data_IF_803569582228
#
_entry.id   IF_803569582228
#
_cell.length_a   1.000
_cell.length_b   1.000
_cell.length_c   1.000
_cell.angle_alpha   90.00
_cell.angle_beta   90.00
_cell.angle_gamma   90.00
#
_symmetry.space_group_name_H-M   'P 1'
#
loop_
_entity.id
_entity.type
_entity.pdbx_description
1 polymer ?
#
# COMPACT_ATOMS: atom_id res chain seq x y z
N UNK A 1 54.17 38.45 11.61
CA UNK A 1 53.62 37.87 10.94
C UNK A 1 53.22 36.40 11.61
N UNK A 2 53.68 36.09 12.91
CA UNK A 2 52.75 34.95 13.22
C UNK A 2 51.34 34.84 13.45
N UNK A 3 51.14 36.26 14.03
CA UNK A 3 49.50 36.58 13.95
C UNK A 3 48.40 36.40 12.95
N UNK A 4 49.06 36.25 11.78
CA UNK A 4 48.46 36.30 10.24
C UNK A 4 47.88 35.00 10.12
N UNK A 5 48.90 34.21 10.65
CA UNK A 5 49.14 32.93 10.17
C UNK A 5 47.82 32.22 10.92
N UNK A 6 47.35 32.23 12.35
CA UNK A 6 46.56 32.02 13.50
C UNK A 6 45.15 32.62 13.07
N UNK A 7 44.95 34.00 12.34
CA UNK A 7 43.38 34.13 11.43
C UNK A 7 43.14 33.07 10.56
N UNK A 8 44.49 32.83 10.09
CA UNK A 8 44.13 32.14 8.52
C UNK A 8 43.63 30.71 8.58
N UNK A 9 44.30 29.95 9.77
CA UNK A 9 43.37 29.06 10.24
C UNK A 9 42.39 28.92 11.01
N UNK A 10 42.00 29.90 11.48
CA UNK A 10 40.53 29.72 12.22
C UNK A 10 39.66 29.72 11.36
N UNK A 11 39.88 30.32 10.27
CA UNK A 11 38.84 31.04 9.60
C UNK A 11 38.92 29.50 8.36
N UNK A 12 39.31 28.99 8.18
CA UNK A 12 39.82 27.60 7.71
C UNK A 12 39.08 26.60 8.58
N UNK A 13 38.96 26.49 9.70
CA UNK A 13 38.19 25.57 10.57
C UNK A 13 37.04 25.72 10.79
N UNK A 14 36.21 27.32 10.21
CA UNK A 14 35.07 27.42 11.03
C UNK A 14 34.08 27.42 9.48
N UNK A 15 35.08 26.92 8.19
CA UNK A 15 34.28 26.90 6.83
C UNK A 15 33.98 25.41 6.85
N UNK A 16 34.51 24.23 7.81
CA UNK A 16 34.62 22.99 7.90
C UNK A 16 33.28 22.60 8.94
N UNK A 17 32.91 23.16 9.32
CA UNK A 17 31.29 23.05 10.39
C UNK A 17 30.45 23.22 9.79
N UNK A 18 29.82 23.45 8.59
CA UNK A 18 29.06 23.74 7.65
C UNK A 18 28.10 23.23 6.90
N UNK A 19 28.96 21.50 6.61
CA UNK A 19 28.07 20.59 6.25
C UNK A 19 27.29 19.95 7.37
N UNK A 20 26.07 20.26 7.63
CA UNK A 20 25.33 19.34 8.26
C UNK A 20 24.98 18.53 8.01
N UNK A 21 25.65 17.17 8.36
CA UNK A 21 25.26 15.90 7.32
C UNK A 21 23.67 15.74 7.99
N UNK A 22 22.66 15.62 6.85
CA UNK A 22 21.84 15.35 7.20
C UNK A 22 21.38 14.19 7.54
N UNK A 23 20.70 13.87 8.53
CA UNK A 23 20.70 12.52 9.51
C UNK A 23 19.98 11.75 8.37
N UNK A 24 20.06 11.09 7.53
CA UNK A 24 19.19 9.85 6.58
C UNK A 24 18.07 9.33 7.46
N UNK A 25 17.14 9.62 6.92
CA UNK A 25 15.84 9.33 7.75
C UNK A 25 15.55 8.00 7.00
N UNK A 26 15.42 6.67 7.66
CA UNK A 26 14.76 5.69 6.98
C UNK A 26 13.65 5.36 6.97
N UNK A 27 12.52 5.12 6.27
CA UNK A 27 11.02 4.70 6.09
C UNK A 27 10.98 3.53 5.89
N UNK A 28 10.12 2.28 6.42
CA UNK A 28 9.83 1.36 6.46
C UNK A 28 8.36 1.37 5.49
N UNK A 29 8.54 0.08 4.07
CA UNK A 29 7.24 0.00 3.44
C UNK A 29 7.07 -1.53 3.29
N UNK A 30 6.29 -1.92 3.62
CA UNK A 30 5.80 -2.72 3.70
C UNK A 30 4.79 -3.51 2.23
N UNK A 31 4.87 -4.56 2.27
CA UNK A 31 4.12 -5.28 1.05
C UNK A 31 3.62 -6.60 1.18
N UNK A 32 2.71 -7.57 0.94
CA UNK A 32 2.67 -8.90 1.16
C UNK A 32 3.01 -9.46 -0.34
N UNK A 33 3.27 -8.77 -1.53
CA UNK A 33 3.63 -9.45 -2.66
C UNK A 33 4.96 -9.99 -2.85
N UNK A 34 5.84 -10.71 -3.60
CA UNK A 34 6.78 -11.24 -3.60
C UNK A 34 7.70 -10.10 -4.90
N UNK A 35 8.58 -10.28 -4.62
CA UNK A 35 9.79 -9.64 -5.50
C UNK A 35 9.96 -9.64 -6.88
N UNK A 36 9.08 -10.34 -7.88
CA UNK A 36 8.70 -10.78 -8.96
C UNK A 36 7.40 -9.91 -9.69
N UNK A 37 6.70 -9.14 -8.54
CA UNK A 37 5.38 -8.80 -8.71
C UNK A 37 5.73 -6.98 -9.02
N UNK A 38 4.56 -6.81 -10.00
CA UNK A 38 4.94 -5.32 -10.39
C UNK A 38 4.31 -4.30 -9.17
N UNK A 39 3.97 -4.82 -7.76
CA UNK A 39 3.90 -4.04 -6.85
C UNK A 39 5.26 -3.57 -6.05
N UNK A 40 5.78 -4.73 -6.52
CA UNK A 40 7.75 -5.23 -5.70
C UNK A 40 8.24 -4.00 -6.62
N UNK A 41 8.30 -4.23 -7.89
CA UNK A 41 8.72 -3.18 -8.89
C UNK A 41 8.63 -0.95 -8.72
N UNK A 42 6.99 -0.98 -8.66
CA UNK A 42 6.30 -0.08 -8.01
C UNK A 42 6.88 0.55 -6.71
N UNK A 43 7.17 -0.32 -6.06
CA UNK A 43 7.57 0.24 -4.72
C UNK A 43 9.63 0.47 -4.49
N UNK A 44 10.06 -0.15 -5.64
CA UNK A 44 11.38 -0.13 -6.05
C UNK A 44 11.81 1.35 -6.34
N UNK A 45 10.72 1.65 -7.69
CA UNK A 45 10.79 2.58 -8.38
C UNK A 45 10.41 3.63 -7.80
N UNK A 46 9.91 3.50 -6.58
CA UNK A 46 8.98 4.65 -5.55
C UNK A 46 10.21 5.19 -4.56
N UNK A 47 11.18 4.25 -4.28
CA UNK A 47 11.73 3.71 -3.05
C UNK A 47 13.09 5.21 -3.97
N UNK A 48 13.18 4.55 -4.97
CA UNK A 48 14.55 5.73 -6.04
C UNK A 48 14.03 6.96 -5.93
N UNK A 49 13.16 6.93 -6.12
CA UNK A 49 12.84 8.70 -6.81
C UNK A 49 12.53 9.36 -5.49
N UNK A 50 12.07 8.99 -4.23
CA UNK A 50 12.14 9.58 -2.89
C UNK A 50 13.65 9.94 -2.73
N UNK A 51 14.56 9.05 -2.56
CA UNK A 51 15.91 8.66 -2.58
C UNK A 51 16.76 9.96 -3.24
N UNK A 52 15.67 10.06 -4.44
CA UNK A 52 17.05 11.03 -5.88
C UNK A 52 16.26 12.49 -5.31
N UNK A 53 14.97 12.70 -5.00
CA UNK A 53 13.97 14.01 -4.91
C UNK A 53 14.71 14.78 -3.40
N UNK A 54 14.82 14.26 -2.60
CA UNK A 54 15.25 14.20 -1.27
C UNK A 54 16.86 14.64 -0.99
N UNK A 55 17.51 14.11 -2.15
CA UNK A 55 19.02 14.44 -1.94
C UNK A 55 19.50 13.65 -0.65
N UNK A 56 19.24 12.38 -0.61
CA UNK A 56 19.23 11.57 -0.10
C UNK A 56 18.83 11.62 1.55
N UNK A 57 18.03 12.67 2.01
CA UNK A 57 17.52 12.75 2.87
C UNK A 57 16.27 11.56 3.67
N UNK A 58 15.74 11.35 2.40
CA UNK A 58 14.93 9.96 3.04
C UNK A 58 15.27 8.84 1.86
N UNK A 59 15.45 7.59 2.95
CA UNK A 59 15.21 6.63 2.09
C UNK A 59 14.27 5.49 2.44
N UNK A 60 13.61 4.72 1.65
CA UNK A 60 12.39 3.81 1.82
C UNK A 60 13.03 2.06 1.93
N UNK A 61 12.88 1.34 2.73
CA UNK A 61 13.82 0.23 3.04
C UNK A 61 11.97 -0.66 2.71
N UNK A 62 12.36 -1.46 1.83
CA UNK A 62 10.96 -2.68 1.49
C UNK A 62 11.48 -3.57 1.95
N UNK A 63 9.95 -4.13 2.74
CA UNK A 63 10.05 -5.18 3.00
C UNK A 63 8.43 -5.99 2.53
N UNK A 64 9.24 -7.29 1.66
CA UNK A 64 8.08 -7.71 0.52
C UNK A 64 7.84 -9.45 1.08
N UNK A 65 6.79 -9.87 0.52
CA UNK A 65 6.80 -11.23 1.39
C UNK A 65 5.64 -11.74 2.33
N UNK A 66 5.23 -10.28 2.90
CA UNK A 66 4.24 -10.00 4.23
C UNK A 66 5.45 -10.53 5.51
N UNK A 67 6.91 -9.85 5.24
CA UNK A 67 7.51 -10.41 5.84
C UNK A 67 7.49 -9.49 7.56
N UNK A 68 6.74 -8.28 7.55
CA UNK A 68 5.74 -7.52 8.32
C UNK A 68 4.68 -7.99 8.72
N UNK A 69 3.73 -8.93 8.24
CA UNK A 69 2.59 -9.44 8.73
C UNK A 69 1.50 -9.52 7.48
N UNK A 70 0.14 -9.25 7.58
CA UNK A 70 -0.38 -9.55 6.73
C UNK A 70 -1.12 -8.10 6.47
N UNK A 71 -2.16 -7.96 5.17
CA UNK A 71 -2.59 -6.45 4.75
C UNK A 71 -3.32 -6.03 6.16
N UNK A 72 -3.75 -6.88 6.83
CA UNK A 72 -4.50 -6.27 7.70
C UNK A 72 -3.38 -5.15 9.24
N UNK A 73 -2.59 -6.50 9.25
CA UNK A 73 -1.58 -6.56 10.42
C UNK A 73 -0.85 -5.23 10.17
N UNK A 74 -0.56 -5.10 8.93
CA UNK A 74 0.28 -3.85 8.52
C UNK A 74 -0.31 -2.52 8.32
N UNK A 75 -1.70 -2.05 8.05
CA UNK A 75 -2.49 -1.50 8.47
C UNK A 75 -2.63 -0.78 9.50
N UNK A 76 -3.41 -2.21 10.50
CA UNK A 76 -2.80 -1.37 12.09
C UNK A 76 -1.63 -1.07 12.73
N UNK A 77 -0.86 -1.69 11.81
CA UNK A 77 0.74 -0.92 11.96
C UNK A 77 1.15 0.52 11.45
N UNK A 78 0.46 0.40 10.66
CA UNK A 78 0.45 2.23 10.10
C UNK A 78 -0.35 2.68 10.86
N UNK A 79 -1.46 2.77 10.99
CA UNK A 79 -2.61 3.39 12.01
C UNK A 79 -2.25 4.11 13.32
N UNK A 80 -1.20 3.29 14.18
CA UNK A 80 -0.66 3.20 15.09
C UNK A 80 1.17 4.16 15.31
N UNK A 81 1.48 3.92 13.87
CA UNK A 81 2.71 4.96 13.63
C UNK A 81 3.91 3.98 13.51
N UNK A 82 3.79 2.43 14.17
CA UNK A 82 4.67 1.54 14.31
C UNK A 82 5.33 1.03 12.79
N UNK A 83 4.92 1.16 11.52
CA UNK A 83 5.01 1.45 9.86
C UNK A 83 4.66 2.33 9.55
N UNK A 84 6.01 3.00 8.70
CA UNK A 84 5.58 3.95 8.27
C UNK A 84 5.24 3.97 6.51
N UNK A 85 5.02 3.09 5.89
CA UNK A 85 4.60 2.96 4.38
C UNK A 85 4.10 1.76 4.06
N UNK A 86 2.66 1.58 3.24
CA UNK A 86 2.46 -0.24 2.66
C UNK A 86 2.46 0.24 1.44
N UNK A 87 1.91 -0.48 0.79
CA UNK A 87 1.61 -1.22 -0.54
C UNK A 87 -0.09 -2.08 -0.28
N UNK A 88 -0.92 -1.89 -0.44
CA UNK A 88 -1.55 -2.76 0.36
C UNK A 88 -3.21 -2.68 -0.53
N UNK A 89 -3.75 -3.86 -0.69
CA UNK A 89 -4.74 -3.81 -1.56
C UNK A 89 -6.27 -3.46 -1.28
N UNK A 90 -7.14 -2.69 -1.82
CA UNK A 90 -8.49 -2.14 -1.42
C UNK A 90 -9.23 -2.86 -0.38
N UNK A 91 -9.34 -4.24 -0.04
CA UNK A 91 -10.19 -5.23 0.69
C UNK A 91 -10.07 -4.62 2.25
N UNK A 92 -8.80 -5.16 2.44
CA UNK A 92 -8.52 -4.47 4.09
C UNK A 92 -9.39 -3.03 4.32
N UNK A 93 -9.25 -2.18 3.48
CA UNK A 93 -8.87 -0.61 4.23
C UNK A 93 -10.64 -0.40 4.66
N UNK A 94 -11.70 -1.34 4.29
CA UNK A 94 -13.12 -1.07 4.61
C UNK A 94 -13.07 -0.93 6.46
N UNK A 95 -12.18 -1.63 7.28
CA UNK A 95 -12.49 -1.68 7.96
C UNK A 95 -11.42 -0.42 8.70
N UNK A 96 -11.12 0.22 8.40
CA UNK A 96 -10.65 1.71 8.52
C UNK A 96 -11.63 2.76 8.02
N UNK A 97 -11.98 2.88 7.21
CA UNK A 97 -13.26 3.58 6.64
C UNK A 97 -13.89 2.72 5.28
N UNK A 98 -15.08 2.91 6.01
CA UNK A 98 -16.62 2.03 5.36
C UNK A 98 -16.91 2.32 3.96
N UNK A 99 -16.57 3.82 3.25
CA UNK A 99 -16.36 4.14 2.23
C UNK A 99 -15.59 3.50 1.32
N UNK A 100 -14.08 3.26 1.77
CA UNK A 100 -13.55 2.53 0.42
C UNK A 100 -13.80 1.22 0.56
N UNK A 101 -15.13 0.59 0.94
CA UNK A 101 -15.55 -0.60 0.20
C UNK A 101 -16.38 -0.26 -0.65
N UNK A 102 -16.41 0.93 -1.21
CA UNK A 102 -17.01 0.85 -2.56
C UNK A 102 -16.14 0.57 -3.72
N UNK A 103 -15.28 0.23 -3.69
CA UNK A 103 -13.90 -0.37 -4.32
C UNK A 103 -13.96 -1.48 -4.79
N UNK A 104 -14.62 -2.28 -3.69
CA UNK A 104 -15.17 -3.83 -3.71
C UNK A 104 -16.54 -4.13 -4.26
N UNK A 105 -17.26 -2.95 -4.60
CA UNK A 105 -18.62 -3.65 -5.40
C UNK A 105 -18.18 -4.47 -6.67
N UNK A 106 -18.91 -5.60 -7.16
CA UNK A 106 -19.15 -5.98 -8.02
C UNK A 106 -19.15 -5.84 -9.47
N UNK A 107 -18.45 -5.36 -10.87
CA UNK A 107 -19.04 -4.46 -11.79
C UNK A 107 -18.91 -2.74 -11.67
N UNK A 108 -18.37 -2.23 -10.64
CA UNK A 108 -18.46 -1.16 -10.30
C UNK A 108 -17.46 -0.38 -11.43
N UNK A 109 -16.63 -0.99 -12.51
CA UNK A 109 -15.91 -0.28 -13.38
C UNK A 109 -16.31 -1.34 -14.57
N UNK A 110 -16.53 -0.52 -15.84
CA UNK A 110 -16.49 -1.83 -16.72
C UNK A 110 -14.97 -1.81 -17.62
N UNK A 111 -14.40 -0.92 -17.49
CA UNK A 111 -12.89 -1.18 -17.95
C UNK A 111 -11.63 -0.43 -16.81
N UNK A 112 -10.99 -0.49 -17.51
CA UNK A 112 -9.52 -0.27 -16.02
C UNK A 112 -9.11 1.94 -16.80
N UNK A 113 -10.08 2.09 -17.81
CA UNK A 113 -9.56 3.39 -17.99
C UNK A 113 -10.62 4.14 -17.26
N UNK A 114 -11.91 3.43 -17.34
CA UNK A 114 -12.93 4.34 -16.82
C UNK A 114 -12.36 3.63 -14.88
N UNK A 115 -12.17 3.26 -14.80
CA UNK A 115 -11.52 2.99 -12.81
C UNK A 115 -10.76 4.51 -13.17
N UNK A 116 -9.14 4.52 -14.09
CA UNK A 116 -8.33 5.39 -13.50
C UNK A 116 -8.64 6.65 -13.53
N UNK A 117 -10.00 7.08 -14.63
CA UNK A 117 -10.42 8.44 -14.35
C UNK A 117 -11.41 9.08 -13.45
N UNK A 118 -11.60 7.95 -12.52
CA UNK A 118 -12.67 8.03 -11.67
C UNK A 118 -11.34 8.12 -10.09
N UNK A 119 -10.53 7.33 -10.02
CA UNK A 119 -8.91 6.99 -9.06
C UNK A 119 -8.37 7.85 -8.87
N UNK A 120 -8.17 8.41 -10.04
CA UNK A 120 -6.89 9.29 -10.49
C UNK A 120 -7.67 10.78 -10.43
N UNK A 121 -9.23 10.98 -10.15
CA UNK A 121 -9.47 12.19 -10.30
C UNK A 121 -10.03 12.66 -8.75
N UNK A 122 -11.18 13.90 -8.40
CA UNK A 122 -11.27 14.26 -7.55
C UNK A 122 -12.30 13.18 -6.51
N UNK A 123 -12.84 12.09 -6.66
CA UNK A 123 -13.82 11.26 -6.17
C UNK A 123 -12.76 10.26 -5.49
N UNK A 124 -11.57 9.71 -6.05
CA UNK A 124 -10.64 8.86 -5.38
C UNK A 124 -9.47 9.49 -4.73
N UNK A 125 -9.54 10.75 -4.88
CA UNK A 125 -9.05 12.12 -3.43
C UNK A 125 -9.83 11.99 -2.45
N UNK A 126 -10.75 11.97 -2.67
CA UNK A 126 -11.94 12.21 -1.52
C UNK A 126 -12.48 10.85 -0.74
N UNK A 127 -12.28 9.80 -1.38
CA UNK A 127 -12.22 8.43 -1.09
C UNK A 127 -10.67 8.36 0.31
N UNK A 128 -9.58 8.47 -0.88
CA UNK A 128 -8.67 8.35 0.36
C UNK A 128 -8.58 9.11 0.98
N UNK A 129 -8.74 10.51 1.40
CA UNK A 129 -8.67 11.28 2.57
C UNK A 129 -9.78 11.02 3.60
N UNK A 130 -10.44 10.05 3.23
CA UNK A 130 -11.41 9.50 4.22
C UNK A 130 -10.23 8.34 5.35
N UNK A 131 -9.46 8.14 4.92
CA UNK A 131 -8.48 7.12 5.40
C UNK A 131 -7.55 8.14 6.37
N UNK A 132 -7.63 9.43 6.50
CA UNK A 132 -6.91 10.33 7.75
C UNK A 132 -8.09 10.36 9.22
N UNK A 133 -9.33 10.01 9.41
CA UNK A 133 -9.48 9.85 10.44
C UNK A 133 -9.10 8.52 11.09
N UNK A 134 -8.76 7.64 10.27
CA UNK A 134 -7.89 6.04 10.89
C UNK A 134 -6.31 6.17 10.92
N UNK A 135 -5.97 7.26 10.89
CA UNK A 135 -4.53 8.25 11.30
C UNK A 135 -3.67 7.25 9.90
N UNK A 136 -4.83 7.47 8.97
CA UNK A 136 -3.61 6.84 7.62
C UNK A 136 -3.69 7.76 6.44
N UNK A 137 -2.50 7.91 5.62
CA UNK A 137 -2.64 9.43 4.18
C UNK A 137 -2.78 8.19 3.61
N UNK A 138 -3.72 8.20 2.30
CA UNK A 138 -3.88 7.58 1.28
C UNK A 138 -2.53 8.60 -0.15
N UNK A 139 -2.01 7.75 -0.14
CA UNK A 139 -1.19 8.89 -1.22
C UNK A 139 -1.61 8.70 -2.78
N UNK A 140 -1.83 7.42 -3.36
CA UNK A 140 -2.39 7.06 -4.81
C UNK A 140 -2.61 6.27 -4.68
N UNK A 141 -3.14 5.68 -6.00
CA UNK A 141 -3.58 4.06 -6.24
C UNK A 141 -2.51 3.71 -7.25
N UNK A 142 -2.46 2.37 -6.96
CA UNK A 142 -1.85 1.47 -8.14
C UNK A 142 -2.96 0.55 -8.33
N UNK A 143 -2.60 -0.10 -9.66
CA UNK A 143 -3.40 -1.19 -10.54
C UNK A 143 -3.07 -2.71 -10.26
N UNK A 144 -4.03 -3.17 -10.10
CA UNK A 144 -3.56 -4.62 -10.42
C UNK A 144 -4.96 -5.46 -10.75
N UNK A 145 -5.74 -4.84 -11.94
CA UNK A 145 -6.61 -5.33 -12.78
C UNK A 145 -8.01 -5.92 -12.05
N UNK A 146 -8.39 -6.77 -12.93
CA UNK A 146 -9.85 -7.01 -12.21
C UNK A 146 -9.73 -8.40 -11.63
N UNK A 147 -10.23 -8.65 -11.00
CA UNK A 147 -10.35 -10.16 -10.08
C UNK A 147 -11.70 -10.82 -10.62
N UNK A 148 -10.85 -12.52 -10.77
CA UNK A 148 -12.07 -13.09 -11.70
C UNK A 148 -11.89 -14.24 -10.17
N UNK A 149 -13.01 -14.95 -10.48
CA UNK A 149 -13.20 -16.44 -10.14
C UNK A 149 -12.39 -17.47 -10.53
N UNK A 150 -11.66 -17.72 -10.07
CA UNK A 150 -11.14 -19.73 -10.49
C UNK A 150 -11.18 -20.56 -9.39
N UNK A 151 -12.02 -21.96 -9.89
CA UNK A 151 -11.89 -22.72 -8.79
C UNK A 151 -11.95 -24.07 -9.88
N UNK A 152 -11.19 -25.58 -8.95
CA UNK A 152 -11.28 -26.89 -9.60
C UNK A 152 -12.35 -27.59 -9.96
N UNK A 153 -13.81 -27.04 -9.27
CA UNK A 153 -14.59 -28.10 -8.79
C UNK A 153 -15.51 -28.61 -10.34
N UNK A 154 -15.88 -27.15 -11.18
CA UNK A 154 -16.59 -27.26 -12.16
C UNK A 154 -16.41 -25.66 -12.69
N UNK A 155 -17.25 -25.83 -14.50
CA UNK A 155 -17.05 -24.60 -15.07
C UNK A 155 -18.05 -23.81 -14.49
N UNK A 156 -18.08 -22.72 -14.36
CA UNK A 156 -18.66 -21.27 -13.87
C UNK A 156 -18.61 -19.57 -14.85
N UNK A 157 -20.08 -20.10 -15.08
CA UNK A 157 -21.01 -19.91 -16.69
C UNK A 157 -21.90 -18.33 -16.28
N UNK A 158 -22.35 -18.58 -15.24
CA UNK A 158 -23.45 -17.56 -14.79
C UNK A 158 -23.40 -17.78 -13.13
N UNK A 159 -24.06 -16.54 -12.18
CA UNK A 159 -23.95 -16.71 -11.18
C UNK A 159 -24.58 -17.70 -9.67
N UNK A 160 -25.36 -18.68 -10.86
CA UNK A 160 -25.81 -19.91 -9.80
C UNK A 160 -24.92 -21.29 -10.02
N UNK A 161 -24.42 -21.32 -11.09
CA UNK A 161 -22.71 -22.29 -10.89
C UNK A 161 -21.71 -21.99 -9.45
N UNK A 162 -21.69 -20.52 -8.75
CA UNK A 162 -21.23 -20.86 -7.71
C UNK A 162 -21.47 -21.40 -6.09
N UNK A 163 -23.21 -21.22 -6.40
CA UNK A 163 -23.60 -22.18 -5.67
C UNK A 163 -22.73 -23.24 -4.94
N UNK A 164 -22.73 -23.49 -3.10
CA UNK A 164 -22.29 -24.69 -3.00
C UNK A 164 -20.38 -24.42 -3.07
N UNK A 165 -19.95 -23.40 -3.62
CA UNK A 165 -18.67 -23.72 -3.55
C UNK A 165 -18.18 -23.19 -2.16
N UNK A 166 -16.98 -23.15 -2.27
CA UNK A 166 -16.02 -22.93 -1.11
C UNK A 166 -15.26 -22.11 -1.94
N UNK A 167 -15.29 -20.23 -1.83
CA UNK A 167 -14.50 -19.51 -2.07
C UNK A 167 -13.64 -18.44 -1.29
N UNK A 168 -12.51 -18.69 -1.47
CA UNK A 168 -11.73 -17.53 -0.67
C UNK A 168 -11.76 -16.14 -1.28
N UNK A 169 -12.17 -15.63 -0.26
CA UNK A 169 -12.48 -13.55 -0.28
C UNK A 169 -11.74 -12.95 -0.12
N UNK A 170 -11.48 -11.75 0.17
CA UNK A 170 -10.90 -10.53 1.11
C UNK A 170 -11.56 -10.28 2.52
N UNK A 171 -10.54 -9.92 3.22
CA UNK A 171 -10.73 -9.58 4.52
C UNK A 171 -12.09 -8.26 4.86
N UNK A 172 -13.15 -8.68 4.28
CA UNK A 172 -13.94 -7.68 4.16
C UNK A 172 -15.53 -7.99 4.18
N UNK A 173 -16.27 -7.41 4.60
CA UNK A 173 -18.03 -7.59 4.31
C UNK A 173 -18.43 -7.36 3.16
N UNK A 174 -18.12 -6.72 2.23
CA UNK A 174 -18.49 -6.75 0.63
C UNK A 174 -18.60 -7.63 0.28
N UNK A 175 -17.25 -8.20 -0.06
CA UNK A 175 -16.83 -9.38 -0.30
C UNK A 175 -17.78 -10.94 -0.21
N UNK A 176 -17.77 -10.47 1.36
CA UNK A 176 -18.45 -12.25 2.19
C UNK A 176 -19.82 -11.84 1.87
N UNK A 177 -21.01 -10.78 1.77
CA UNK A 177 -21.82 -10.23 1.32
C UNK A 177 -22.28 -10.70 -0.31
N UNK A 178 -21.35 -10.21 -0.93
CA UNK A 178 -21.27 -10.23 -2.23
C UNK A 178 -22.10 -12.05 -2.53
N UNK A 179 -21.09 -12.64 -2.22
CA UNK A 179 -20.65 -14.27 -2.63
C UNK A 179 -21.56 -15.23 -1.95
N UNK A 180 -22.37 -14.66 -0.37
CA UNK A 180 -23.53 -15.35 0.84
C UNK A 180 -24.65 -15.09 -0.76
N UNK A 181 -24.96 -14.39 -1.07
CA UNK A 181 -25.87 -13.66 -2.31
C UNK A 181 -25.98 -15.11 -3.26
N UNK A 182 -24.96 -15.42 -3.86
CA UNK A 182 -24.74 -16.51 -4.92
C UNK A 182 -25.04 -18.25 -4.34
N UNK A 183 -25.29 -18.02 -3.28
CA UNK A 183 -25.23 -19.52 -2.55
C UNK A 183 -23.80 -20.25 -2.41
N UNK A 184 -22.55 -19.47 -2.63
CA UNK A 184 -21.31 -19.70 -2.28
C UNK A 184 -21.08 -19.59 -0.83
N UNK A 185 -20.15 -20.32 -0.28
CA UNK A 185 -19.41 -20.30 0.81
C UNK A 185 -18.66 -19.92 0.80
N UNK A 186 -18.23 -18.56 0.98
CA UNK A 186 -16.92 -17.80 1.23
C UNK A 186 -16.02 -17.98 2.48
N UNK A 187 -15.18 -17.89 2.59
CA UNK A 187 -14.36 -17.65 3.53
C UNK A 187 -13.33 -17.08 3.49
N UNK A 188 -12.64 -16.32 4.54
CA UNK A 188 -11.35 -15.35 5.00
C UNK A 188 -10.35 -16.37 4.86
N UNK A 189 -9.32 -15.73 4.50
CA UNK A 189 -7.50 -16.24 4.45
C UNK A 189 -7.31 -15.48 5.59
N UNK A 190 -7.06 -16.20 6.82
CA UNK A 190 -6.63 -15.74 8.02
C UNK A 190 -5.15 -16.36 7.77
N UNK A 191 -4.29 -15.65 6.93
CA UNK A 191 -3.32 -16.58 6.51
C UNK A 191 -2.35 -17.32 7.83
N UNK A 192 -1.98 -18.70 7.36
CA UNK A 192 -1.45 -19.76 8.37
C UNK A 192 0.03 -19.17 8.51
N UNK A 193 0.08 -18.60 9.95
CA UNK A 193 1.29 -18.95 10.57
C UNK A 193 1.96 -19.97 10.84
N UNK A 194 2.90 -20.17 9.84
CA UNK A 194 3.75 -21.28 9.85
C UNK A 194 4.82 -21.12 11.43
#
# INVERSE_FOLDING_TARGET
>A
MKKLTTLAAAALALAMTGAGALAETTLQLGTTVNEQDSFQVAAEKFAELVEERTNGEYKIEIYPNGTLGGESDMLDSMSTGMLDMGIITSGPFVNFSEMMGVLDMPYLFANNEEAYKVLDGEIGRELLDTLEDAGLKGLAYAERGFRNVTNSVRPVTCADDLAGLKLRVMENEVYTATFKRSRSTPFRWLGLRR
#
